data_IF_372966742865
#
_entry.id   IF_372966742865
#
_cell.length_a   1.000
_cell.length_b   1.000
_cell.length_c   1.000
_cell.angle_alpha   90.00
_cell.angle_beta   90.00
_cell.angle_gamma   90.00
#
_symmetry.space_group_name_H-M   'P 1'
#
loop_
_entity.id
_entity.type
_entity.pdbx_description
1 polymer ?
#
# COMPACT_ATOMS: atom_id res chain seq x y z
N UNK A 1 12.27 26.92 36.27
CA UNK A 1 11.18 27.11 35.08
C UNK A 1 11.86 26.46 33.83
N UNK A 2 13.34 26.06 33.41
CA UNK A 2 13.52 25.12 32.20
C UNK A 2 12.87 23.86 32.11
N UNK A 3 12.26 23.29 33.38
CA UNK A 3 11.33 22.03 32.94
C UNK A 3 9.91 22.16 32.60
N UNK A 4 9.89 23.42 32.82
CA UNK A 4 8.37 23.56 31.92
C UNK A 4 8.80 23.86 31.09
N UNK A 5 9.56 24.51 30.40
CA UNK A 5 9.79 25.23 28.98
C UNK A 5 10.19 23.83 28.08
N UNK A 6 10.89 23.04 29.00
CA UNK A 6 11.33 21.52 27.95
C UNK A 6 9.67 20.46 27.74
N UNK A 7 8.62 20.93 28.99
CA UNK A 7 8.19 19.99 29.09
C UNK A 7 6.66 20.90 27.98
N UNK A 8 6.73 22.00 27.79
CA UNK A 8 5.96 22.86 26.65
C UNK A 8 6.71 22.77 25.33
N UNK A 9 7.77 22.37 25.17
CA UNK A 9 8.48 22.31 24.09
C UNK A 9 8.39 20.74 23.52
N UNK A 10 8.16 19.85 24.51
CA UNK A 10 8.03 18.32 23.80
C UNK A 10 6.27 18.17 23.48
N UNK A 11 5.47 18.86 23.92
CA UNK A 11 3.80 19.09 23.72
C UNK A 11 3.55 19.96 22.71
N UNK A 12 4.64 20.43 22.25
CA UNK A 12 4.17 21.17 20.88
C UNK A 12 4.96 20.39 19.74
N UNK A 13 5.83 19.33 19.95
CA UNK A 13 6.50 18.87 18.90
C UNK A 13 5.63 17.66 18.72
N UNK A 14 4.89 17.25 19.72
CA UNK A 14 3.92 16.71 19.26
C UNK A 14 2.38 16.53 18.46
N UNK A 15 1.93 18.04 18.43
CA UNK A 15 0.89 18.33 17.77
C UNK A 15 0.90 18.43 16.46
N UNK A 16 0.93 16.64 15.52
CA UNK A 16 0.49 16.81 14.75
C UNK A 16 -0.58 17.25 13.88
N UNK A 17 -0.94 17.64 12.83
CA UNK A 17 -2.35 17.84 12.25
C UNK A 17 -2.69 16.71 11.25
N UNK A 18 -3.95 16.14 11.69
CA UNK A 18 -4.52 15.50 10.44
C UNK A 18 -4.88 15.75 9.26
N UNK A 19 -3.96 16.04 8.16
CA UNK A 19 -4.10 16.63 6.84
C UNK A 19 -5.22 15.75 6.09
N UNK A 20 -6.77 15.98 5.58
CA UNK A 20 -7.26 15.12 5.05
C UNK A 20 -8.65 15.16 5.23
N UNK A 21 -9.74 15.30 4.24
CA UNK A 21 -11.33 14.82 4.65
C UNK A 21 -11.16 13.53 4.76
N UNK A 22 -11.94 13.04 5.68
CA UNK A 22 -12.47 12.01 5.97
C UNK A 22 -13.40 11.32 5.17
N UNK A 23 -13.07 9.58 4.37
CA UNK A 23 -13.50 9.45 3.49
C UNK A 23 -14.73 9.04 3.73
N UNK A 24 -15.80 9.41 2.62
CA UNK A 24 -17.30 9.19 2.68
C UNK A 24 -17.42 8.37 1.14
N UNK A 25 -18.24 6.88 1.08
CA UNK A 25 -18.63 6.53 0.66
C UNK A 25 -18.97 6.99 -0.74
N UNK A 26 -18.81 7.53 -2.23
CA UNK A 26 -19.78 8.21 -2.99
C UNK A 26 -21.21 7.33 -3.20
N UNK A 27 -22.10 8.25 -3.15
CA UNK A 27 -23.63 7.32 -3.23
C UNK A 27 -23.51 6.84 -4.87
N UNK A 28 -23.71 5.84 -5.23
CA UNK A 28 -24.24 5.44 -6.53
C UNK A 28 -25.39 5.45 -6.49
N UNK A 29 -25.93 6.23 -7.88
CA UNK A 29 -27.56 6.34 -8.15
C UNK A 29 -27.82 4.72 -8.63
N UNK A 30 -28.01 3.88 -8.06
CA UNK A 30 -28.92 2.89 -8.67
C UNK A 30 -29.91 2.15 -8.49
N UNK A 31 -30.97 1.33 -8.75
CA UNK A 31 -32.10 1.07 -8.32
C UNK A 31 -31.84 0.16 -6.92
N UNK A 32 -32.65 0.63 -6.30
CA UNK A 32 -33.20 -0.50 -4.44
C UNK A 32 -33.10 -1.97 -4.97
N UNK A 33 -33.65 -2.14 -6.22
CA UNK A 33 -33.79 -3.74 -6.32
C UNK A 33 -33.73 -3.81 -7.94
N UNK A 34 -33.14 -5.32 -8.25
CA UNK A 34 -32.90 -5.75 -10.01
C UNK A 34 -34.69 -6.37 -10.07
N UNK A 35 -35.03 -5.65 -11.16
CA UNK A 35 -36.18 -6.25 -12.27
C UNK A 35 -36.26 -7.70 -11.37
N UNK A 36 -35.48 -8.11 -11.44
CA UNK A 36 -35.55 -10.05 -11.09
C UNK A 36 -34.73 -10.26 -10.12
N UNK A 37 -35.50 -10.70 -8.33
CA UNK A 37 -35.01 -11.17 -7.10
C UNK A 37 -34.56 -12.32 -7.50
N UNK A 38 -32.97 -12.64 -7.72
CA UNK A 38 -32.20 -13.94 -7.57
C UNK A 38 -32.24 -13.71 -6.39
N UNK A 39 -32.91 -14.66 -5.10
CA UNK A 39 -32.36 -14.75 -3.61
C UNK A 39 -31.09 -15.57 -3.93
N UNK A 40 -30.74 -16.58 -4.58
CA UNK A 40 -29.31 -17.82 -4.54
C UNK A 40 -27.93 -16.74 -5.53
N UNK A 41 -28.39 -15.76 -5.94
CA UNK A 41 -26.89 -14.85 -6.40
C UNK A 41 -26.51 -14.29 -5.39
N UNK A 42 -26.80 -14.09 -4.44
CA UNK A 42 -26.13 -13.37 -2.96
C UNK A 42 -25.38 -14.30 -2.36
N UNK A 43 -25.47 -15.66 -2.34
CA UNK A 43 -24.22 -16.91 -2.33
C UNK A 43 -23.34 -17.31 -2.98
N UNK A 44 -23.39 -16.58 -3.83
CA UNK A 44 -22.60 -17.60 -4.64
C UNK A 44 -21.49 -16.67 -5.19
N UNK A 45 -21.17 -15.63 -4.42
CA UNK A 45 -20.24 -14.56 -4.26
C UNK A 45 -19.01 -14.99 -3.59
N UNK A 46 -18.90 -16.46 -2.74
CA UNK A 46 -17.83 -16.63 -2.49
C UNK A 46 -18.01 -18.18 -2.58
N UNK A 47 -18.36 -18.63 -3.65
CA UNK A 47 -17.80 -19.89 -4.05
C UNK A 47 -17.31 -20.26 -4.89
N UNK A 48 -16.12 -21.46 -5.35
CA UNK A 48 -15.46 -22.22 -6.50
C UNK A 48 -16.82 -22.55 -7.32
N UNK A 49 -17.21 -20.96 -8.18
CA UNK A 49 -18.11 -21.16 -9.07
C UNK A 49 -18.13 -22.22 -9.98
N UNK A 50 -16.88 -22.39 -10.70
CA UNK A 50 -16.94 -23.44 -11.56
C UNK A 50 -16.99 -24.61 -11.37
N UNK A 51 -17.30 -25.10 -9.67
CA UNK A 51 -17.53 -26.34 -9.63
C UNK A 51 -19.14 -26.68 -9.78
N UNK A 52 -20.20 -25.66 -9.88
CA UNK A 52 -21.60 -25.42 -10.72
C UNK A 52 -21.58 -26.41 -11.74
N UNK A 53 -20.56 -26.27 -12.44
CA UNK A 53 -20.35 -27.08 -13.75
C UNK A 53 -20.68 -28.25 -13.50
N UNK A 54 -20.22 -29.08 -12.91
CA UNK A 54 -19.80 -30.52 -11.74
C UNK A 54 -19.34 -31.23 -13.06
N UNK A 55 -17.66 -30.76 -13.46
CA UNK A 55 -17.13 -31.00 -14.39
C UNK A 55 -15.73 -30.92 -13.91
N UNK A 56 -15.00 -32.62 -12.99
CA UNK A 56 -13.94 -32.85 -12.71
C UNK A 56 -12.64 -32.30 -13.50
N UNK A 57 -12.40 -32.27 -14.55
CA UNK A 57 -11.63 -31.92 -15.45
C UNK A 57 -11.61 -30.29 -15.58
N UNK A 58 -12.58 -29.96 -15.49
CA UNK A 58 -12.34 -28.13 -15.36
C UNK A 58 -12.28 -27.49 -13.66
N UNK A 59 -12.81 -28.49 -13.03
CA UNK A 59 -12.22 -28.41 -11.74
C UNK A 59 -10.20 -28.28 -10.94
N UNK A 60 -10.36 -29.23 -12.24
CA UNK A 60 -8.45 -29.84 -12.24
C UNK A 60 -8.03 -28.36 -12.70
N UNK A 61 -8.14 -28.38 -13.70
CA UNK A 61 -7.50 -27.16 -14.43
C UNK A 61 -7.70 -25.75 -13.87
N UNK A 62 -8.99 -25.58 -13.14
CA UNK A 62 -8.87 -24.06 -12.61
C UNK A 62 -8.18 -24.26 -11.34
N UNK A 63 -8.20 -25.95 -10.29
CA UNK A 63 -6.99 -25.61 -9.59
C UNK A 63 -5.84 -25.01 -9.91
N UNK A 64 -5.35 -25.47 -10.89
CA UNK A 64 -3.80 -25.37 -11.79
C UNK A 64 -3.91 -24.35 -12.29
N UNK A 65 -4.73 -23.58 -12.68
CA UNK A 65 -4.73 -22.39 -12.82
C UNK A 65 -4.23 -20.91 -11.67
N UNK A 66 -5.02 -21.63 -10.82
CA UNK A 66 -5.28 -20.53 -9.52
C UNK A 66 -3.69 -20.75 -8.89
N UNK A 67 -3.43 -21.69 -9.54
CA UNK A 67 -1.79 -21.81 -8.65
C UNK A 67 -0.53 -21.60 -9.75
N UNK A 68 -0.72 -21.61 -10.50
CA UNK A 68 0.41 -21.44 -11.84
C UNK A 68 0.31 -20.07 -12.77
N UNK A 69 -1.08 -19.77 -12.59
CA UNK A 69 -1.47 -18.02 -13.84
C UNK A 69 -0.17 -17.14 -13.25
N UNK A 70 0.29 -16.27 -14.15
CA UNK A 70 1.25 -15.49 -14.17
C UNK A 70 0.35 -14.11 -13.94
N UNK A 71 -0.60 -13.66 -14.52
CA UNK A 71 -1.33 -12.96 -14.34
C UNK A 71 -2.59 -12.90 -13.06
N UNK A 72 -2.45 -13.78 -12.47
CA UNK A 72 -2.79 -13.29 -10.78
C UNK A 72 -1.76 -13.32 -9.81
N UNK A 73 -0.92 -14.11 -10.23
CA UNK A 73 0.73 -14.00 -9.59
C UNK A 73 1.34 -12.35 -9.45
N UNK A 74 1.22 -11.57 -10.86
CA UNK A 74 1.65 -10.73 -11.62
C UNK A 74 0.57 -9.53 -10.50
N UNK A 75 -0.37 -9.96 -10.33
CA UNK A 75 -1.98 -9.26 -9.35
C UNK A 75 -1.75 -9.46 -7.79
N UNK A 76 -1.01 -10.41 -7.32
CA UNK A 76 -0.50 -10.58 -6.21
C UNK A 76 0.88 -10.33 -5.95
N UNK A 77 1.50 -10.07 -6.34
CA UNK A 77 2.71 -9.24 -6.13
C UNK A 77 2.83 -7.67 -6.12
N UNK A 78 2.00 -7.31 -7.11
CA UNK A 78 1.61 -5.65 -6.88
C UNK A 78 1.13 -5.20 -5.90
N UNK A 79 0.36 -6.22 -5.13
CA UNK A 79 -0.60 -5.94 -3.66
C UNK A 79 1.07 -5.52 -2.79
N UNK A 80 1.71 -6.57 -2.84
CA UNK A 80 3.46 -6.69 -2.25
C UNK A 80 3.88 -5.30 -2.04
N UNK A 81 4.12 -5.42 -3.45
CA UNK A 81 4.83 -4.13 -3.81
C UNK A 81 4.65 -2.70 -2.99
N UNK A 82 2.99 -2.55 -3.57
CA UNK A 82 2.42 -1.28 -2.67
C UNK A 82 2.07 -0.97 -1.21
N UNK A 83 2.29 -2.67 -0.51
CA UNK A 83 2.07 -2.72 0.65
C UNK A 83 4.06 -2.48 1.46
N UNK A 84 4.98 -2.61 0.28
CA UNK A 84 6.17 -2.17 0.53
C UNK A 84 6.68 -0.85 0.69
N UNK A 85 5.95 -0.34 -0.65
CA UNK A 85 5.74 1.40 -0.43
C UNK A 85 5.16 1.68 0.26
N UNK A 86 3.85 1.48 1.01
CA UNK A 86 3.19 1.83 2.14
C UNK A 86 3.98 2.08 3.23
N UNK A 87 4.90 1.18 3.56
CA UNK A 87 5.65 1.00 4.82
C UNK A 87 6.98 1.71 4.84
N UNK A 88 7.70 1.76 3.31
CA UNK A 88 8.72 2.78 3.71
C UNK A 88 8.15 4.30 3.39
N UNK A 89 7.12 4.61 2.94
CA UNK A 89 6.78 5.96 2.97
C UNK A 89 6.10 6.31 4.78
N UNK A 90 5.81 5.43 5.05
CA UNK A 90 5.37 4.99 6.54
C UNK A 90 6.22 5.62 7.65
N UNK A 91 7.82 4.98 6.90
CA UNK A 91 9.23 4.77 7.27
C UNK A 91 9.66 6.74 7.81
N UNK A 92 8.81 7.72 6.43
CA UNK A 92 9.16 9.22 6.75
C UNK A 92 8.55 9.34 8.17
N UNK A 93 7.82 8.88 8.97
CA UNK A 93 7.00 9.35 9.79
C UNK A 93 8.19 9.40 11.27
N UNK A 94 8.87 8.48 10.67
CA UNK A 94 10.11 8.24 12.19
C UNK A 94 11.62 8.75 11.77
N UNK A 95 12.40 8.87 12.96
CA UNK A 95 13.89 9.37 13.04
C UNK A 95 14.60 8.80 11.66
N UNK A 96 15.56 9.45 10.67
CA UNK A 96 16.45 8.07 10.01
C UNK A 96 17.58 8.24 11.36
N UNK A 97 18.47 7.02 10.79
CA UNK A 97 19.37 7.32 11.60
C UNK A 97 20.53 6.71 10.01
N UNK A 98 21.56 7.44 9.53
CA UNK A 98 22.51 7.29 8.45
C UNK A 98 23.55 7.49 8.84
N UNK A 99 24.67 6.87 8.31
CA UNK A 99 25.96 6.58 8.85
C UNK A 99 26.65 7.16 7.30
N UNK A 100 27.98 7.77 7.24
CA UNK A 100 28.82 8.05 6.01
C UNK A 100 29.95 8.78 5.99
N UNK A 101 30.58 8.33 5.41
CA UNK A 101 32.39 8.60 5.57
C UNK A 101 32.47 9.04 4.55
N UNK A 102 33.25 10.24 4.07
CA UNK A 102 34.04 10.56 2.71
C UNK A 102 35.44 11.16 2.92
N UNK A 103 36.14 10.90 1.88
CA UNK A 103 37.88 11.62 1.94
C UNK A 103 37.67 12.03 0.34
N UNK A 104 38.33 13.55 0.65
CA UNK A 104 38.72 14.39 -0.41
C UNK A 104 40.28 15.02 -0.34
N UNK A 105 40.46 14.58 -1.39
CA UNK A 105 42.24 15.08 -1.44
C UNK A 105 42.24 15.95 -2.65
N UNK A 106 42.15 17.26 -2.86
CA UNK A 106 42.28 18.34 -3.82
C UNK A 106 43.46 19.01 -4.09
N UNK A 107 44.06 19.13 -4.98
CA UNK A 107 45.46 19.52 -4.91
C UNK A 107 45.30 20.76 -5.83
N UNK A 108 45.39 21.85 -6.03
CA UNK A 108 44.87 23.22 -6.79
C UNK A 108 46.49 23.59 -7.37
N UNK A 109 46.84 23.32 -8.66
CA UNK A 109 47.79 23.79 -9.11
C UNK A 109 48.08 25.40 -9.31
N UNK A 110 49.18 26.10 -8.29
CA UNK A 110 49.11 27.10 -8.84
C UNK A 110 49.84 27.47 -10.68
N UNK A 111 48.89 27.17 -11.64
CA UNK A 111 49.10 28.11 -12.75
C UNK A 111 49.27 29.22 -12.90
N UNK A 112 50.25 29.81 -13.03
CA UNK A 112 50.64 30.89 -13.58
C UNK A 112 49.52 32.37 -13.79
N UNK A 113 49.95 33.04 -12.71
CA UNK A 113 49.87 34.99 -13.21
C UNK A 113 51.39 34.86 -14.31
N UNK A 114 51.37 35.84 -14.95
CA UNK A 114 52.53 36.00 -15.70
C UNK A 114 53.48 35.65 -16.25
#
# INVERSE_FOLDING_TARGET
MIRKLFLFSLILLIAGCSVGPDYRRPEVSVPGKWRFEDKEAQALVNLKWWEQFRDPVLNALMETALQENKDVLIAAARIEEYSGRYIAARGDLFPQAQASGSASRQQATEQGYA
#
